data_IF_854615921413
#
_entry.id   IF_854615921413
#
_cell.length_a   1.000
_cell.length_b   1.000
_cell.length_c   1.000
_cell.angle_alpha   90.00
_cell.angle_beta   90.00
_cell.angle_gamma   90.00
#
_symmetry.space_group_name_H-M   'P 1'
#
loop_
_entity.id
_entity.type
_entity.pdbx_description
1 polymer ?
#
# COMPACT_ATOMS: atom_id res chain seq x y z
N UNK A 1 -20.61 6.31 14.38
CA UNK A 1 -20.57 4.94 13.20
C UNK A 1 -19.31 5.23 12.87
N UNK A 2 -18.26 4.23 13.40
CA UNK A 2 -17.27 4.22 12.58
C UNK A 2 -16.98 4.09 11.09
N UNK A 3 -16.28 5.41 10.08
CA UNK A 3 -16.79 5.85 8.92
C UNK A 3 -16.73 4.66 8.07
N UNK A 4 -18.19 4.47 7.32
CA UNK A 4 -17.94 3.81 6.23
C UNK A 4 -17.07 3.98 5.05
N UNK A 5 -15.62 3.32 4.83
CA UNK A 5 -14.68 3.66 3.96
C UNK A 5 -15.62 3.87 2.67
N UNK A 6 -14.59 4.90 2.08
CA UNK A 6 -14.88 5.55 0.77
C UNK A 6 -13.91 5.12 0.17
N UNK A 7 -13.84 4.94 -1.63
CA UNK A 7 -12.70 5.32 -2.59
C UNK A 7 -12.55 6.79 -2.90
N UNK A 8 -11.57 7.26 -2.79
CA UNK A 8 -11.48 8.81 -3.27
C UNK A 8 -10.85 8.41 -4.96
N UNK A 9 -9.89 7.61 -4.83
CA UNK A 9 -9.28 7.47 -6.23
C UNK A 9 -8.59 6.42 -6.30
N UNK A 10 -8.38 5.77 -7.43
CA UNK A 10 -7.66 4.84 -7.49
C UNK A 10 -6.69 4.84 -9.53
N UNK A 11 -5.80 4.58 -9.15
CA UNK A 11 -4.89 4.03 -11.12
C UNK A 11 -3.91 3.35 -10.69
N UNK A 12 -2.99 3.89 -12.00
CA UNK A 12 -1.94 2.95 -11.80
C UNK A 12 -0.58 4.32 -12.21
N UNK A 13 0.31 4.11 -11.63
CA UNK A 13 1.70 4.96 -12.27
C UNK A 13 2.15 3.93 -13.21
N UNK A 14 2.14 4.82 -14.54
CA UNK A 14 2.56 4.02 -15.69
C UNK A 14 4.07 4.32 -16.69
N UNK A 15 4.74 3.85 -16.96
CA UNK A 15 5.96 4.33 -17.48
C UNK A 15 6.33 4.12 -18.64
N UNK A 16 6.26 4.71 -19.61
CA UNK A 16 6.74 4.07 -20.99
C UNK A 16 7.69 2.79 -20.97
N UNK A 17 7.34 1.94 -22.08
CA UNK A 17 8.15 0.85 -22.02
C UNK A 17 9.43 0.96 -22.97
N UNK A 18 10.75 0.66 -23.00
CA UNK A 18 11.81 0.78 -23.39
C UNK A 18 12.70 2.23 -22.85
N UNK A 19 12.44 3.16 -22.08
CA UNK A 19 12.91 3.89 -20.97
C UNK A 19 13.54 3.02 -20.51
N UNK A 20 15.04 3.88 -20.21
CA UNK A 20 16.15 3.01 -19.29
C UNK A 20 15.64 3.41 -17.67
N UNK A 21 15.99 2.48 -17.03
CA UNK A 21 15.21 1.89 -15.64
C UNK A 21 15.60 2.91 -14.98
N UNK A 22 16.69 3.65 -14.94
CA UNK A 22 16.62 5.15 -14.23
C UNK A 22 15.65 6.29 -14.40
N UNK A 23 15.60 6.10 -15.49
CA UNK A 23 14.53 7.33 -16.10
C UNK A 23 13.01 6.74 -15.61
N UNK A 24 12.78 5.44 -15.50
CA UNK A 24 11.97 5.07 -14.82
C UNK A 24 11.40 5.38 -13.39
N UNK A 25 12.55 5.07 -13.01
CA UNK A 25 12.32 5.28 -11.56
C UNK A 25 12.08 6.91 -11.20
N UNK A 26 13.08 7.56 -11.89
CA UNK A 26 12.98 9.08 -11.66
C UNK A 26 11.64 9.23 -12.16
N UNK A 27 10.65 9.03 -13.05
CA UNK A 27 9.03 9.07 -13.34
C UNK A 27 8.11 9.15 -12.34
N UNK A 28 8.78 7.61 -11.78
CA UNK A 28 7.66 6.83 -11.01
C UNK A 28 8.04 8.12 -9.31
N UNK A 29 8.60 8.08 -9.17
CA UNK A 29 9.49 9.52 -8.33
C UNK A 29 8.58 10.58 -7.94
N UNK A 30 8.95 11.16 -9.52
CA UNK A 30 8.01 12.54 -9.32
C UNK A 30 6.47 12.69 -9.56
N UNK A 31 5.77 11.22 -10.07
CA UNK A 31 4.77 11.08 -10.06
C UNK A 31 4.29 10.60 -8.46
N UNK A 32 4.81 9.93 -7.30
CA UNK A 32 4.42 9.28 -6.12
C UNK A 32 4.31 10.93 -5.19
N UNK A 33 5.73 11.70 -5.46
CA UNK A 33 5.64 13.07 -4.54
C UNK A 33 4.58 14.34 -5.34
N UNK A 34 4.08 13.75 -6.55
CA UNK A 34 3.15 14.89 -7.30
C UNK A 34 1.79 14.28 -6.16
N UNK A 35 1.08 13.07 -6.22
CA UNK A 35 0.04 12.09 -5.32
C UNK A 35 -0.10 12.72 -3.81
N UNK A 36 1.47 12.16 -3.34
CA UNK A 36 1.50 12.77 -1.85
C UNK A 36 1.08 14.28 -1.81
N UNK A 37 1.38 15.18 -2.41
CA UNK A 37 1.24 16.64 -2.24
C UNK A 37 -0.16 17.37 -2.83
N UNK A 38 -0.81 16.17 -3.55
CA UNK A 38 -2.11 16.41 -3.81
C UNK A 38 -3.01 15.56 -2.92
N UNK A 39 -2.41 14.86 -2.74
CA UNK A 39 -4.05 14.20 -1.50
C UNK A 39 -3.60 14.17 -0.04
N UNK A 40 -2.19 14.03 0.28
CA UNK A 40 -1.72 14.76 1.85
C UNK A 40 -2.26 13.41 2.78
N UNK A 41 -2.14 12.10 2.52
CA UNK A 41 -2.70 10.87 3.27
C UNK A 41 -1.44 11.29 4.36
N UNK A 42 -2.41 10.57 5.91
CA UNK A 42 -2.26 10.48 7.01
C UNK A 42 -1.40 8.95 7.27
N UNK A 43 -1.44 8.17 6.23
CA UNK A 43 -0.55 7.19 6.56
C UNK A 43 -0.71 6.35 4.98
N UNK A 44 0.51 5.49 4.33
CA UNK A 44 0.44 5.14 3.42
C UNK A 44 1.02 3.16 4.14
N UNK A 45 -0.29 2.45 2.83
CA UNK A 45 0.31 1.27 3.55
C UNK A 45 0.28 0.38 1.84
N UNK A 46 1.57 -0.69 1.43
CA UNK A 46 2.17 -0.91 0.87
C UNK A 46 2.38 -2.93 1.30
N UNK A 47 2.05 -3.81 0.54
CA UNK A 47 2.35 -5.13 0.00
C UNK A 47 3.81 -4.75 0.52
N UNK A 48 3.62 -6.38 1.30
CA UNK A 48 5.39 -7.06 2.03
C UNK A 48 5.66 -7.21 0.41
N UNK A 49 6.99 -7.49 0.04
CA UNK A 49 7.66 -8.18 -1.24
C UNK A 49 7.82 -9.51 -0.46
N UNK A 50 7.39 -10.54 -1.61
CA UNK A 50 7.79 -11.83 -0.86
C UNK A 50 8.71 -12.12 -2.38
N UNK A 51 9.83 -12.55 -2.82
CA UNK A 51 10.87 -13.13 -3.61
C UNK A 51 10.46 -14.97 -3.35
N UNK A 52 9.31 -14.96 -4.26
CA UNK A 52 9.02 -16.62 -4.55
C UNK A 52 9.75 -16.82 -5.99
N UNK A 53 10.08 -17.27 -6.67
CA UNK A 53 10.59 -17.84 -8.04
C UNK A 53 11.25 -17.15 -9.22
N UNK A 54 10.72 -15.71 -9.09
CA UNK A 54 11.12 -15.06 -10.11
C UNK A 54 11.73 -13.42 -9.65
N UNK A 55 13.41 -14.24 -9.62
CA UNK A 55 14.04 -13.20 -9.08
C UNK A 55 14.51 -11.63 -9.73
N UNK A 56 14.17 -11.93 -11.65
CA UNK A 56 14.45 -11.18 -12.36
C UNK A 56 13.32 -10.15 -12.63
N UNK A 57 12.34 -10.22 -12.29
CA UNK A 57 11.16 -9.42 -12.46
C UNK A 57 11.05 -8.89 -10.55
N UNK A 58 11.47 -9.72 -10.16
CA UNK A 58 11.30 -8.81 -8.67
C UNK A 58 12.21 -8.16 -8.56
N UNK A 59 13.64 -8.02 -9.22
CA UNK A 59 14.66 -6.87 -8.83
C UNK A 59 14.00 -5.01 -9.16
N UNK A 60 13.39 -5.16 -10.56
CA UNK A 60 12.53 -4.30 -10.89
C UNK A 60 11.71 -3.93 -10.03
N UNK A 61 10.62 -4.59 -9.55
CA UNK A 61 9.64 -4.45 -8.28
C UNK A 61 10.16 -3.59 -7.20
N UNK A 62 11.05 -4.43 -6.74
CA UNK A 62 12.20 -4.00 -5.36
C UNK A 62 12.38 -2.35 -5.46
N UNK A 63 13.02 -2.47 -6.70
CA UNK A 63 13.64 -1.02 -6.65
C UNK A 63 12.69 0.43 -7.20
N UNK A 64 11.56 -0.03 -7.69
CA UNK A 64 10.25 0.84 -7.83
C UNK A 64 9.75 1.09 -6.49
N UNK A 65 9.86 0.05 -5.68
CA UNK A 65 9.01 0.20 -4.31
C UNK A 65 9.70 0.66 -3.46
N UNK A 66 11.57 0.56 -3.38
CA UNK A 66 12.56 1.61 -3.33
C UNK A 66 12.02 2.91 -3.01
N UNK A 67 11.69 3.57 -4.17
CA UNK A 67 11.41 4.98 -4.80
C UNK A 67 10.02 5.35 -4.19
N UNK A 68 9.25 4.65 -3.98
CA UNK A 68 7.92 4.75 -3.36
C UNK A 68 7.76 5.29 -1.93
N UNK A 69 8.84 4.08 -1.43
CA UNK A 69 8.57 4.29 0.45
C UNK A 69 9.88 5.48 0.45
N UNK A 70 10.70 5.63 -0.16
CA UNK A 70 11.47 6.87 0.01
C UNK A 70 10.52 8.69 0.08
N UNK A 71 9.90 8.25 -1.45
CA UNK A 71 8.73 9.69 -1.40
C UNK A 71 8.16 9.41 0.31
N UNK A 72 7.12 8.39 0.02
CA UNK A 72 6.84 9.07 1.30
C UNK A 72 7.47 9.18 2.58
N UNK A 73 8.29 8.87 3.09
CA UNK A 73 9.33 9.45 4.13
C UNK A 73 9.31 10.46 4.07
N UNK A 74 10.08 11.10 2.61
CA UNK A 74 10.00 12.58 2.63
C UNK A 74 9.25 13.55 2.63
N UNK A 75 7.92 12.79 1.88
CA UNK A 75 6.71 13.60 2.62
C UNK A 75 6.44 13.41 4.51
N UNK A 76 7.15 12.48 5.01
CA UNK A 76 6.82 12.08 6.70
C UNK A 76 5.65 11.51 6.45
N UNK A 77 5.27 10.53 5.97
CA UNK A 77 3.98 9.89 6.16
C UNK A 77 4.17 8.41 6.25
N UNK A 78 3.58 8.06 7.40
CA UNK A 78 3.89 6.67 8.53
C UNK A 78 3.15 5.57 7.32
N UNK A 79 4.75 4.53 7.13
CA UNK A 79 4.60 3.02 6.22
C UNK A 79 4.15 1.92 6.84
N UNK A 80 2.83 1.61 6.40
CA UNK A 80 2.39 0.24 7.01
C UNK A 80 2.51 -0.62 5.92
N UNK A 81 3.20 -1.90 6.37
CA UNK A 81 3.32 -3.03 5.36
C UNK A 81 2.35 -4.37 5.94
N UNK A 82 2.00 -4.68 4.75
CA UNK A 82 0.70 -5.78 4.80
C UNK A 82 0.95 -7.37 3.96
N UNK A 83 1.01 -8.45 4.11
CA UNK A 83 1.53 -9.71 4.11
C UNK A 83 -0.14 -9.89 2.79
N UNK A 84 -0.13 -10.73 1.74
CA UNK A 84 -1.03 -10.90 1.10
C UNK A 84 -2.07 -11.63 1.68
N UNK A 85 -1.67 -12.93 2.84
CA UNK A 85 -2.81 -13.57 3.65
C UNK A 85 -3.06 -12.35 4.63
N UNK A 86 -2.64 -11.25 5.25
CA UNK A 86 -3.11 -10.33 5.65
C UNK A 86 -4.29 -9.74 5.12
N UNK A 87 -3.59 -9.20 3.96
CA UNK A 87 -5.08 -8.33 2.97
C UNK A 87 -6.16 -9.40 2.98
N UNK A 88 -6.19 -10.48 2.67
CA UNK A 88 -7.38 -11.99 2.19
C UNK A 88 -7.94 -12.16 3.81
N UNK A 89 -7.30 -12.23 4.61
CA UNK A 89 -8.04 -12.47 6.00
C UNK A 89 -8.49 -10.92 6.46
N UNK A 90 -8.48 -9.73 6.25
CA UNK A 90 -8.79 -8.40 6.84
C UNK A 90 -10.04 -8.26 5.28
N UNK A 91 -10.12 -8.29 4.12
CA UNK A 91 -10.79 -8.44 3.26
C UNK A 91 -12.43 -9.30 3.70
N UNK A 92 -11.93 -10.38 3.40
CA UNK A 92 -12.59 -11.52 3.22
C UNK A 92 -12.71 -12.73 4.08
N UNK A 93 -12.20 -12.66 5.27
CA UNK A 93 -12.33 -13.05 6.58
C UNK A 93 -11.63 -14.28 6.57
N UNK A 94 -10.48 -14.79 5.69
CA UNK A 94 -9.51 -15.77 5.68
C UNK A 94 -8.41 -15.65 4.76
N UNK A 95 -7.40 -16.16 5.33
CA UNK A 95 -6.27 -16.00 4.29
C UNK A 95 -5.69 -16.91 3.22
N UNK A 96 -6.48 -17.58 2.81
CA UNK A 96 -6.12 -18.14 2.04
C UNK A 96 -7.45 -18.19 0.86
N UNK A 97 -8.16 -16.98 0.62
CA UNK A 97 -9.07 -16.69 -0.35
C UNK A 97 -8.52 -16.47 -1.79
N UNK A 98 -8.80 -16.19 -2.76
CA UNK A 98 -8.31 -16.41 -4.23
C UNK A 98 -8.63 -15.12 -4.36
N UNK A 99 -8.38 -14.49 -5.63
CA UNK A 99 -8.10 -13.45 -5.59
C UNK A 99 -9.07 -12.51 -5.97
N UNK A 100 -9.95 -13.27 -7.02
CA UNK A 100 -11.25 -12.92 -7.80
C UNK A 100 -12.31 -12.70 -6.26
N UNK A 101 -12.19 -13.47 -5.36
CA UNK A 101 -13.12 -13.56 -3.91
C UNK A 101 -12.64 -12.02 -2.91
N UNK A 102 -11.41 -11.82 -3.31
CA UNK A 102 -10.85 -10.48 -2.34
C UNK A 102 -11.59 -9.36 -3.26
N UNK A 103 -11.24 -9.00 -4.50
CA UNK A 103 -11.72 -8.23 -5.41
C UNK A 103 -13.08 -7.93 -5.43
N UNK A 104 -13.86 -8.97 -5.51
CA UNK A 104 -15.59 -8.69 -5.30
C UNK A 104 -16.02 -8.21 -4.14
N UNK A 105 -15.35 -9.31 -2.84
CA UNK A 105 -15.38 -8.65 -1.66
C UNK A 105 -15.24 -6.71 -1.70
N UNK A 106 -13.85 -6.56 -2.21
CA UNK A 106 -13.07 -5.04 -2.28
C UNK A 106 -14.67 -3.86 -2.78
N UNK A 107 -15.07 -4.30 -3.64
CA UNK A 107 -16.03 -4.16 -4.75
C UNK A 107 -17.10 -3.61 -3.59
N UNK A 108 -17.57 -4.53 -3.14
CA UNK A 108 -19.14 -4.66 -2.37
C UNK A 108 -18.81 -3.94 -1.07
N UNK A 109 -17.89 -4.08 -0.14
CA UNK A 109 -17.40 -3.17 1.09
C UNK A 109 -17.40 -1.63 0.30
N UNK A 110 -16.78 -1.51 -0.42
CA UNK A 110 -16.66 0.30 -0.73
C UNK A 110 -17.91 0.42 -2.11
N UNK A 111 -18.56 -0.52 -2.30
CA UNK A 111 -20.15 -0.09 -2.80
C UNK A 111 -19.60 0.28 -4.15
N UNK A 112 -19.01 0.10 -4.61
CA UNK A 112 -18.30 0.18 -6.11
C UNK A 112 -19.25 -0.67 -7.26
N UNK A 113 -19.59 0.14 -8.32
CA UNK A 113 -20.28 -0.88 -9.30
C UNK A 113 -19.38 -1.75 -9.89
N UNK A 114 -17.93 -1.66 -10.33
CA UNK A 114 -17.23 -2.33 -10.90
C UNK A 114 -16.11 -2.62 -10.00
N UNK A 115 -15.54 -3.63 -10.24
CA UNK A 115 -13.81 -3.85 -9.83
C UNK A 115 -13.45 -2.96 -10.74
N UNK A 116 -12.18 -1.80 -9.63
CA UNK A 116 -10.91 -1.39 -10.21
C UNK A 116 -10.44 -1.93 -10.91
N UNK A 117 -9.99 -0.77 -12.02
CA UNK A 117 -8.80 -1.84 -13.10
C UNK A 117 -7.89 -0.08 -13.51
N UNK A 118 -6.59 -1.11 -13.84
CA UNK A 118 -5.78 -2.43 -14.02
C UNK A 118 -6.05 -3.26 -12.57
N UNK A 119 -5.36 -4.48 -12.63
CA UNK A 119 -5.81 -5.40 -11.51
C UNK A 119 -5.17 -5.07 -10.68
N UNK A 120 -3.83 -4.24 -10.76
CA UNK A 120 -2.72 -3.84 -9.40
C UNK A 120 -3.47 -2.39 -8.60
N UNK A 121 -4.53 -1.97 -9.52
CA UNK A 121 -4.78 -0.85 -8.94
C UNK A 121 -6.22 -1.48 -7.84
N UNK A 122 -6.80 -2.57 -8.11
CA UNK A 122 -7.40 -3.21 -7.18
C UNK A 122 -7.16 -3.75 -5.97
N UNK A 123 -5.45 -4.57 -6.76
CA UNK A 123 -5.09 -4.82 -5.32
C UNK A 123 -4.53 -3.90 -4.32
N UNK A 124 -3.93 -2.57 -5.14
CA UNK A 124 -3.98 -1.16 -3.85
C UNK A 124 -4.94 -1.18 -3.12
N UNK A 125 -6.48 -1.21 -3.62
CA UNK A 125 -7.57 -0.97 -3.23
C UNK A 125 -7.58 -2.14 -2.01
N UNK A 126 -7.39 -2.62 -2.28
CA UNK A 126 -7.50 -3.80 -1.03
C UNK A 126 -6.50 -3.79 0.22
N UNK A 127 -4.99 -3.83 -0.37
CA UNK A 127 -4.37 -3.51 0.69
C UNK A 127 -4.87 -2.15 1.49
N UNK A 128 -5.15 -0.96 1.00
CA UNK A 128 -5.57 0.38 1.82
C UNK A 128 -6.84 0.32 2.49
N UNK A 129 -8.00 -0.79 2.43
CA UNK A 129 -9.57 -1.44 2.96
C UNK A 129 -8.31 -2.21 4.07
N UNK A 130 -7.78 -2.87 4.05
CA UNK A 130 -6.62 -3.81 5.26
C UNK A 130 -6.32 -2.63 6.02
N UNK A 131 -5.48 -1.77 5.79
CA UNK A 131 -5.07 -0.89 6.74
C UNK A 131 -6.06 -0.22 7.08
N UNK A 132 -7.55 0.36 6.85
CA UNK A 132 -8.62 1.27 7.25
C UNK A 132 -8.87 -0.16 8.29
N UNK A 133 -8.78 -0.83 7.88
CA UNK A 133 -9.73 -1.88 9.16
C UNK A 133 -9.15 -2.31 10.01
N UNK A 134 -7.57 -2.68 9.94
CA UNK A 134 -6.94 -2.82 11.08
C UNK A 134 -6.55 -1.57 11.93
N UNK A 135 -6.34 -0.57 11.22
CA UNK A 135 -6.75 0.75 11.94
C UNK A 135 -7.37 1.24 13.30
N UNK A 136 -8.79 0.76 12.72
CA UNK A 136 -10.06 0.75 12.74
C UNK A 136 -10.00 -0.07 14.70
N UNK A 137 -9.15 -1.39 14.29
CA UNK A 137 -9.45 -1.92 15.40
C UNK A 137 -8.20 -1.67 16.73
N UNK A 138 -7.36 -1.20 16.11
CA UNK A 138 -5.69 -0.32 16.31
C UNK A 138 -5.98 0.46 17.55
N UNK A 139 -7.27 1.72 16.54
CA UNK A 139 -7.83 2.51 17.89
C UNK A 139 -8.58 2.64 18.48
N UNK A 140 -9.67 1.41 18.44
CA UNK A 140 -10.42 0.63 19.37
C UNK A 140 -9.50 0.53 20.64
N UNK A 141 -8.16 -0.23 20.35
CA UNK A 141 -7.32 -0.53 21.64
C UNK A 141 -6.33 0.65 22.25
N UNK A 142 -6.07 1.66 21.18
CA UNK A 142 -5.61 2.87 22.01
C UNK A 142 -5.65 3.91 22.31
N UNK A 143 -7.32 3.98 22.75
CA UNK A 143 -8.34 4.58 23.71
C UNK A 143 -7.87 4.01 25.12
N UNK A 144 -7.09 2.72 24.99
CA UNK A 144 -6.30 2.39 26.34
C UNK A 144 -4.22 2.69 26.42
N UNK A 145 -4.35 2.67 25.32
CA UNK A 145 -2.48 2.74 25.63
C UNK A 145 -1.67 4.05 24.99
N UNK A 146 -1.28 4.53 25.50
CA UNK A 146 -0.38 6.07 24.90
C UNK A 146 0.25 5.11 23.85
N UNK A 147 0.83 6.46 22.50
CA UNK A 147 1.17 6.14 21.67
C UNK A 147 3.02 5.80 22.09
N UNK A 148 3.79 4.71 21.69
CA UNK A 148 5.20 5.06 21.41
C UNK A 148 5.41 4.95 20.04
N UNK A 149 6.57 5.50 20.11
CA UNK A 149 6.80 6.18 18.28
C UNK A 149 7.59 5.20 18.18
N UNK A 150 6.98 4.24 17.12
CA UNK A 150 8.12 3.70 15.96
C UNK A 150 8.47 4.22 14.79
N UNK A 151 9.66 5.35 15.19
CA UNK A 151 10.32 5.23 14.50
C UNK A 151 11.48 4.38 13.95
N UNK A 152 11.60 3.63 12.90
CA UNK A 152 12.94 3.02 12.45
C UNK A 152 13.99 3.89 13.35
N UNK A 153 14.53 3.31 14.04
CA UNK A 153 16.05 3.51 14.64
C UNK A 153 17.14 2.95 13.72
N UNK A 154 17.41 4.38 13.04
CA UNK A 154 18.96 4.08 12.07
C UNK A 154 19.34 3.39 13.37
N UNK A 155 20.35 2.47 13.58
CA UNK A 155 21.55 2.13 14.36
C UNK A 155 23.05 2.79 13.66
N UNK A 156 23.02 4.47 14.44
CA UNK A 156 24.34 4.52 13.82
C UNK A 156 25.60 3.90 14.67
N UNK A 157 26.06 3.50 13.57
CA UNK A 157 27.62 1.86 13.46
C UNK A 157 28.44 2.70 13.12
N UNK A 158 28.81 4.07 14.27
CA UNK A 158 30.45 4.72 14.63
C UNK A 158 31.28 4.12 15.71
N UNK A 159 31.99 2.80 15.28
CA UNK A 159 33.13 2.44 15.50
C UNK A 159 34.24 2.28 14.54
#
# INVERSE_FOLDING_TARGET
VPGRQRLIRCGAITTPAGLPLPARLLQISDDMATLLRQFKPDAMAVEELFFNQNVTTGIGVAQARGVILTEAERACIPIFEYSPSQVKQAVVGYGKAEKRQVMDMTRRLLGLKDVPKPDDAADAVAIALCHARSASSRLSLLDSARPGSGRYAVRDNRR
#
